data_IF_816140360830
#
_entry.id   IF_816140360830
#
_cell.length_a   1.000
_cell.length_b   1.000
_cell.length_c   1.000
_cell.angle_alpha   90.00
_cell.angle_beta   90.00
_cell.angle_gamma   90.00
#
_symmetry.space_group_name_H-M   'P 1'
#
loop_
_entity.id
_entity.type
_entity.pdbx_description
1 polymer ?
#
# COMPACT_ATOMS: atom_id res chain seq x y z
N UNK A 1 3.82 -18.79 21.44
CA UNK A 1 2.30 -18.61 21.62
C UNK A 1 1.80 -17.77 20.30
N UNK A 2 1.50 -18.49 19.48
CA UNK A 2 1.41 -18.54 17.87
C UNK A 2 0.56 -16.91 17.32
N UNK A 3 1.15 -16.32 17.34
CA UNK A 3 0.81 -14.78 16.35
C UNK A 3 0.74 -15.30 14.75
N UNK A 4 -0.38 -16.04 14.45
CA UNK A 4 -0.29 -16.07 13.47
C UNK A 4 -1.13 -14.95 12.57
N UNK A 5 -0.24 -14.49 11.75
CA UNK A 5 0.10 -12.79 10.79
C UNK A 5 -0.93 -13.31 9.97
N UNK A 6 -2.25 -13.46 10.38
CA UNK A 6 -3.69 -13.48 9.80
C UNK A 6 -4.58 -12.35 10.34
N UNK A 7 -4.81 -11.02 9.06
CA UNK A 7 -5.56 -10.29 9.83
C UNK A 7 -7.16 -10.10 9.41
N UNK A 8 -8.22 -9.77 9.99
CA UNK A 8 -9.46 -10.05 9.48
C UNK A 8 -9.73 -8.83 8.19
N UNK A 9 -10.08 -9.27 7.17
CA UNK A 9 -10.23 -8.09 6.61
C UNK A 9 -12.30 -7.55 6.13
N UNK A 10 -12.45 -6.92 6.93
CA UNK A 10 -14.14 -6.63 7.34
C UNK A 10 -14.43 -5.96 6.05
N UNK A 11 -14.91 -5.84 5.19
CA UNK A 11 -15.63 -5.55 3.98
C UNK A 11 -15.14 -5.97 2.69
N UNK A 12 -13.75 -6.43 2.46
CA UNK A 12 -13.16 -7.85 1.37
C UNK A 12 -14.92 -8.74 0.78
N UNK A 13 -14.86 -8.58 -0.50
CA UNK A 13 -15.92 -9.06 -0.89
C UNK A 13 -14.87 -10.31 -1.88
N UNK A 14 -15.40 -11.29 -1.21
CA UNK A 14 -14.58 -12.73 -2.05
C UNK A 14 -15.24 -12.11 -3.68
N UNK A 15 -14.50 -12.46 -4.50
CA UNK A 15 -14.80 -12.37 -6.19
C UNK A 15 -15.81 -13.54 -6.79
N UNK A 16 -15.50 -14.62 -5.56
CA UNK A 16 -16.87 -15.78 -6.39
C UNK A 16 -17.48 -16.44 -5.61
N UNK A 17 -17.67 -16.18 -3.83
CA UNK A 17 -18.51 -16.29 -3.18
C UNK A 17 -19.59 -14.69 -3.29
N UNK A 18 -18.95 -13.58 -3.70
CA UNK A 18 -19.77 -12.45 -4.10
C UNK A 18 -20.25 -11.85 -2.65
N UNK A 19 -20.00 -12.71 -1.21
CA UNK A 19 -20.64 -12.38 0.02
C UNK A 19 -19.68 -11.50 0.73
N UNK A 20 -20.03 -10.65 1.35
CA UNK A 20 -19.35 -10.00 2.39
C UNK A 20 -18.98 -10.60 3.28
N UNK A 21 -18.24 -11.72 3.02
CA UNK A 21 -17.67 -13.18 4.27
C UNK A 21 -16.56 -12.60 4.96
N UNK A 22 -15.75 -13.42 5.95
CA UNK A 22 -14.95 -13.01 6.53
C UNK A 22 -13.77 -13.61 6.00
N UNK A 23 -12.67 -12.79 5.14
CA UNK A 23 -11.85 -12.40 4.53
C UNK A 23 -10.58 -12.44 5.18
N UNK A 24 -9.19 -13.18 5.20
CA UNK A 24 -8.42 -13.28 6.20
C UNK A 24 -7.13 -13.02 5.28
N UNK A 25 -6.81 -11.78 5.55
CA UNK A 25 -4.96 -11.83 4.93
C UNK A 25 -3.98 -12.17 5.60
N UNK A 26 -3.31 -13.13 4.98
CA UNK A 26 -1.77 -13.45 5.58
C UNK A 26 -0.77 -12.64 5.31
N UNK A 27 0.06 -11.61 6.50
CA UNK A 27 0.86 -10.68 5.78
C UNK A 27 2.27 -11.44 5.79
N UNK A 28 2.40 -12.65 5.55
CA UNK A 28 3.67 -13.00 5.25
C UNK A 28 3.67 -13.51 3.89
N UNK A 29 2.07 -14.10 3.38
CA UNK A 29 2.29 -14.21 2.12
C UNK A 29 1.88 -13.53 0.93
N UNK A 30 1.06 -12.55 1.79
CA UNK A 30 0.64 -11.42 1.50
C UNK A 30 -0.99 -11.72 -0.08
N UNK A 31 -1.57 -13.10 0.65
CA UNK A 31 -2.59 -13.43 0.26
C UNK A 31 -4.33 -13.30 1.66
N UNK A 32 -5.01 -13.38 0.43
CA UNK A 32 -6.29 -12.99 1.00
C UNK A 32 -6.84 -14.34 0.69
N UNK A 33 -7.87 -15.32 1.67
CA UNK A 33 -8.41 -16.57 2.10
C UNK A 33 -9.63 -15.50 2.12
N UNK A 34 -10.82 -16.33 1.50
CA UNK A 34 -12.09 -16.62 1.87
C UNK A 34 -12.54 -17.81 2.63
N UNK A 35 -13.04 -16.98 3.74
CA UNK A 35 -13.20 -18.02 5.18
C UNK A 35 -14.48 -19.22 4.57
N UNK A 36 -15.56 -18.50 3.76
CA UNK A 36 -16.96 -19.29 3.47
C UNK A 36 -16.41 -20.24 2.29
N UNK A 37 -15.48 -19.95 1.07
CA UNK A 37 -15.45 -20.83 0.16
C UNK A 37 -14.03 -21.24 -0.02
N UNK A 38 -12.86 -20.86 0.65
CA UNK A 38 -11.97 -21.30 1.08
C UNK A 38 -10.92 -20.72 0.00
N UNK A 39 -11.20 -20.02 -1.07
CA UNK A 39 -10.06 -19.54 -1.69
C UNK A 39 -9.04 -18.40 -1.41
N UNK A 40 -8.33 -18.47 -2.21
CA UNK A 40 -6.99 -17.48 -2.16
C UNK A 40 -6.79 -16.41 -2.72
N UNK A 41 -6.63 -15.34 -3.15
CA UNK A 41 -6.01 -14.41 -4.07
C UNK A 41 -4.94 -13.57 -3.71
N UNK A 42 -4.28 -13.44 -4.73
CA UNK A 42 -2.89 -12.67 -3.86
C UNK A 42 -3.01 -11.09 -3.99
N UNK A 43 -2.66 -10.40 -3.18
CA UNK A 43 -2.97 -8.90 -2.69
C UNK A 43 -2.01 -8.18 -3.47
N UNK A 44 -1.81 -7.73 -4.88
CA UNK A 44 -1.31 -6.45 -5.05
C UNK A 44 -0.99 -5.03 -4.28
N UNK A 45 -0.40 -5.08 -3.10
CA UNK A 45 -0.19 -3.68 -2.63
C UNK A 45 0.80 -3.51 -3.42
N UNK A 46 0.15 -2.53 -4.68
CA UNK A 46 0.99 -1.05 -5.00
C UNK A 46 1.10 0.04 -4.06
N UNK A 47 2.62 0.30 -3.91
CA UNK A 47 3.38 0.81 -2.58
C UNK A 47 2.56 2.08 -3.39
N UNK A 48 1.94 2.89 -2.43
CA UNK A 48 1.62 4.39 -2.82
C UNK A 48 2.66 5.31 -3.27
N UNK A 49 1.82 6.29 -4.46
CA UNK A 49 3.29 6.98 -5.09
C UNK A 49 3.47 8.39 -3.91
N UNK A 50 4.76 7.75 -3.00
CA UNK A 50 5.42 9.09 -2.37
C UNK A 50 5.59 9.98 -2.93
N UNK A 51 4.64 11.28 -3.04
CA UNK A 51 4.62 12.97 -3.40
C UNK A 51 6.04 12.97 -3.45
N UNK A 52 7.26 13.24 -4.65
CA UNK A 52 8.31 13.66 -4.56
C UNK A 52 8.31 15.06 -4.04
N UNK A 53 9.14 15.49 -2.57
CA UNK A 53 9.53 16.93 -1.63
C UNK A 53 10.25 17.82 -3.05
N UNK A 54 8.94 18.70 -2.70
CA UNK A 54 9.48 20.25 -4.18
C UNK A 54 11.28 20.19 -3.75
N UNK A 55 12.27 20.12 -4.62
CA UNK A 55 13.64 20.91 -4.31
C UNK A 55 13.57 22.21 -4.14
N UNK A 56 13.55 22.83 -3.06
CA UNK A 56 14.34 23.74 -3.36
C UNK A 56 15.76 24.35 -4.14
N UNK A 57 15.47 24.86 -5.44
CA UNK A 57 16.74 25.19 -6.02
C UNK A 57 16.75 26.78 -5.52
N UNK A 58 17.68 26.76 -4.67
CA UNK A 58 18.38 28.48 -4.21
C UNK A 58 19.11 28.56 -5.66
N UNK A 59 18.00 29.93 -5.88
CA UNK A 59 18.90 30.99 -6.69
C UNK A 59 19.63 32.14 -6.42
N UNK A 60 21.39 31.18 -6.95
CA UNK A 60 22.34 32.44 -6.28
C UNK A 60 22.04 33.38 -7.48
N UNK A 61 21.64 34.84 -6.61
CA UNK A 61 21.49 36.19 -6.91
C UNK A 61 22.99 36.90 -7.41
N UNK A 62 22.86 36.62 -9.09
CA UNK A 62 24.39 37.23 -9.42
C UNK A 62 24.33 38.69 -9.19
N UNK A 63 25.23 39.04 -8.11
CA UNK A 63 25.45 40.78 -8.07
C UNK A 63 26.22 41.05 -9.08
N UNK A 64 26.27 41.45 -9.95
CA UNK A 64 27.11 42.41 -11.06
C UNK A 64 27.86 43.40 -10.55
N UNK A 65 29.09 43.02 -9.96
CA UNK A 65 29.98 44.11 -9.76
C UNK A 65 30.31 44.96 -10.71
N UNK A 66 30.36 46.00 -10.88
CA UNK A 66 30.46 47.18 -12.19
C UNK A 66 31.72 47.58 -11.87
N UNK A 67 32.74 46.95 -12.71
CA UNK A 67 34.17 48.08 -12.18
C UNK A 67 33.76 49.42 -12.70
N UNK A 68 34.21 50.55 -12.35
CA UNK A 68 34.44 51.65 -12.74
C UNK A 68 35.77 52.05 -12.07
#
# INVERSE_FOLDING_TARGET
>A
MTDTGTELLPGHRCPTCRTKGKCFLDQATQQVTCGECGQASLVLVEPEPVKAKPRRTRTARATRSKTR
#
